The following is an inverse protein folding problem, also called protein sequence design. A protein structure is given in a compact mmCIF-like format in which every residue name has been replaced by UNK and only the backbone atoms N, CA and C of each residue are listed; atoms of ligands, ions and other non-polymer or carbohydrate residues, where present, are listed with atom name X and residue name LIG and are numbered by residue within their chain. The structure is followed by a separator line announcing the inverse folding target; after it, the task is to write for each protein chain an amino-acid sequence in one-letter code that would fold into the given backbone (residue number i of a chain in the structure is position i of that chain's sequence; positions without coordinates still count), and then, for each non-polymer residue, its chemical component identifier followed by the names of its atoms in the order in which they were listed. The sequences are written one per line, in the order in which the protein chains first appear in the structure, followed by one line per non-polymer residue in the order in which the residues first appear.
data_IF_381529070272
#
_entry.id   IF_381529070272
#
_cell.length_a   1.000
_cell.length_b   1.000
_cell.length_c   1.000
_cell.angle_alpha   90.00
_cell.angle_beta   90.00
_cell.angle_gamma   90.00
#
_symmetry.space_group_name_H-M   'P 1'
#
loop_
_entity.id
_entity.type
_entity.pdbx_description
1 polymer ?
#
# COMPACT_ATOMS: atom_id res chain seq x y z
N UNK A 1 29.22 -16.61 43.12
CA UNK A 1 27.99 -16.50 41.75
C UNK A 1 28.48 -15.33 41.41
N UNK A 2 29.34 -15.46 40.22
CA UNK A 2 29.18 -14.00 38.69
C UNK A 2 28.93 -15.05 36.96
N UNK A 3 28.52 -16.16 37.69
CA UNK A 3 28.67 -16.79 36.04
C UNK A 3 27.34 -16.52 35.29
N UNK A 4 26.25 -15.83 35.77
CA UNK A 4 24.85 -15.57 34.99
C UNK A 4 24.35 -14.05 34.76
N UNK A 5 25.27 -13.03 35.09
CA UNK A 5 25.41 -12.02 34.72
C UNK A 5 26.04 -11.75 33.62
N UNK A 6 27.17 -12.35 32.89
CA UNK A 6 28.01 -12.65 31.37
C UNK A 6 26.76 -13.32 30.50
N UNK A 7 26.28 -14.03 30.40
CA UNK A 7 25.40 -14.48 29.88
C UNK A 7 24.57 -13.83 28.93
N UNK A 8 23.44 -12.82 30.20
CA UNK A 8 22.55 -12.21 29.78
C UNK A 8 22.97 -10.93 28.81
N UNK A 9 24.04 -10.34 29.34
CA UNK A 9 24.55 -9.29 28.88
C UNK A 9 25.21 -9.67 26.98
N UNK A 10 25.50 -11.15 26.86
CA UNK A 10 26.10 -11.44 25.65
C UNK A 10 24.94 -11.59 24.85
N UNK A 11 23.77 -12.44 24.87
CA UNK A 11 22.79 -12.31 24.49
C UNK A 11 21.73 -10.61 23.73
N UNK A 12 22.13 -10.14 24.82
CA UNK A 12 21.33 -8.83 24.56
C UNK A 12 22.03 -8.26 23.42
N UNK A 13 23.54 -8.47 23.35
CA UNK A 13 24.43 -7.70 22.56
C UNK A 13 24.69 -8.68 20.94
N UNK A 14 24.46 -10.04 20.97
CA UNK A 14 23.90 -10.40 19.93
C UNK A 14 22.50 -10.32 19.19
N UNK A 15 21.96 -10.24 19.75
CA UNK A 15 20.12 -9.69 19.43
C UNK A 15 20.60 -7.98 18.63
N UNK A 16 21.28 -7.12 19.07
CA UNK A 16 21.28 -5.74 19.08
C UNK A 16 22.38 -5.59 17.82
N UNK A 17 23.45 -6.71 17.58
CA UNK A 17 23.87 -6.63 16.38
C UNK A 17 23.53 -7.67 15.28
N UNK A 18 22.49 -8.41 15.42
CA UNK A 18 21.73 -8.45 13.94
C UNK A 18 20.57 -7.56 13.66
N UNK A 19 20.13 -6.95 14.56
CA UNK A 19 19.67 -5.87 14.34
C UNK A 19 20.29 -4.94 13.53
N UNK A 20 21.07 -4.21 13.76
CA UNK A 20 22.36 -3.65 12.66
C UNK A 20 22.64 -4.43 11.14
N UNK A 21 22.42 -5.19 11.25
CA UNK A 21 22.77 -5.91 10.26
C UNK A 21 21.81 -5.99 9.06
N UNK A 22 20.57 -6.41 9.91
CA UNK A 22 19.16 -6.59 9.53
C UNK A 22 18.47 -5.26 9.18
N UNK A 23 19.02 -3.89 9.80
CA UNK A 23 18.83 -2.90 9.21
C UNK A 23 19.63 -2.46 7.78
N UNK A 24 21.43 -2.68 8.20
CA UNK A 24 22.55 -2.07 6.84
C UNK A 24 21.88 -2.83 5.36
N UNK A 25 21.08 -4.14 5.57
CA UNK A 25 20.93 -4.82 4.08
C UNK A 25 19.97 -3.82 3.53
N UNK A 26 18.76 -3.70 4.87
CA UNK A 26 17.74 -3.57 4.46
C UNK A 26 17.68 -2.00 3.68
N UNK A 27 18.72 -0.62 4.13
CA UNK A 27 19.22 0.11 3.80
C UNK A 27 20.09 0.73 2.75
N UNK A 28 20.73 -0.34 2.30
CA UNK A 28 21.59 -0.51 0.98
C UNK A 28 20.63 -0.60 -0.14
N UNK A 29 19.31 -1.53 -0.28
CA UNK A 29 18.68 -1.57 -1.15
C UNK A 29 17.44 -0.73 -1.53
N UNK A 30 17.34 0.30 -0.30
CA UNK A 30 16.21 1.45 -0.67
C UNK A 30 16.53 2.32 -0.91
N UNK A 31 17.75 2.49 -1.25
CA UNK A 31 18.60 4.07 -1.40
C UNK A 31 18.80 4.01 -2.91
N UNK A 32 18.94 2.60 -3.54
CA UNK A 32 19.75 2.26 -4.67
C UNK A 32 18.92 2.27 -6.21
N UNK A 33 17.45 2.78 -6.01
CA UNK A 33 15.89 2.65 -6.91
C UNK A 33 15.57 3.57 -6.82
N UNK A 34 16.03 4.64 -7.26
CA UNK A 34 15.34 6.05 -7.96
C UNK A 34 16.11 6.46 -9.05
N UNK A 35 16.17 5.86 -10.12
CA UNK A 35 15.90 6.55 -11.62
C UNK A 35 15.65 5.45 -12.44
N UNK A 36 14.23 5.82 -13.06
CA UNK A 36 13.44 5.29 -14.17
C UNK A 36 12.59 6.57 -14.79
N UNK A 37 12.94 7.22 -15.28
CA UNK A 37 12.52 8.33 -15.73
C UNK A 37 12.07 7.33 -17.03
N UNK A 38 10.76 7.35 -17.43
CA UNK A 38 10.17 6.88 -18.60
C UNK A 38 9.41 8.22 -19.77
N UNK A 39 9.92 8.83 -20.60
CA UNK A 39 9.42 9.64 -21.33
C UNK A 39 8.35 9.42 -22.65
N UNK A 40 7.51 10.63 -22.06
CA UNK A 40 6.42 10.61 -23.06
C UNK A 40 6.99 12.00 -24.07
N UNK A 41 7.04 11.00 -25.30
CA UNK A 41 7.50 12.11 -26.48
C UNK A 41 6.72 12.55 -27.62
N UNK A 42 6.73 13.72 -27.61
CA UNK A 42 6.09 14.87 -28.53
C UNK A 42 5.69 14.59 -29.89
N UNK A 43 4.40 14.27 -30.24
CA UNK A 43 4.48 14.07 -31.94
C UNK A 43 3.73 15.47 -32.53
N UNK A 44 4.30 15.70 -33.47
CA UNK A 44 3.91 17.16 -34.53
C UNK A 44 3.99 16.09 -35.90
N UNK A 45 3.42 16.46 -36.79
CA UNK A 45 3.40 16.52 -38.31
C UNK A 45 3.75 14.92 -39.37
N UNK A 46 2.83 14.93 -39.76
CA UNK A 46 3.22 15.08 -41.74
C UNK A 46 1.59 14.92 -42.03
N UNK A 47 1.64 16.42 -42.61
CA UNK A 47 1.43 16.80 -43.86
C UNK A 47 0.92 16.31 -45.11
N UNK A 48 -0.39 16.89 -45.69
CA UNK A 48 -0.37 16.69 -47.20
C UNK A 48 -1.69 17.95 -47.63
N UNK A 49 -1.19 18.15 -49.05
CA UNK A 49 -1.43 19.57 -49.37
C UNK A 49 -2.84 19.92 -49.91
N UNK A 50 -3.48 21.20 -50.28
CA UNK A 50 -3.81 21.51 -51.62
C UNK A 50 -4.22 23.02 -51.49
N UNK A 51 -4.18 23.75 -52.60
CA UNK A 51 -4.22 25.07 -52.96
C UNK A 51 -5.24 26.51 -52.80
N UNK A 52 -4.98 28.03 -52.90
CA UNK A 52 -4.87 28.74 -52.95
C UNK A 52 -6.67 29.62 -53.27
N UNK A 53 -6.49 30.86 -53.24
CA UNK A 53 -7.23 32.68 -53.46
C UNK A 53 -8.03 32.99 -52.45
N UNK A 54 -8.44 34.26 -52.03
CA UNK A 54 -7.84 36.03 -52.97
C UNK A 54 -8.20 36.58 -51.50
N UNK A 55 -7.12 37.68 -52.13
CA UNK A 55 -7.22 39.07 -51.35
C UNK A 55 -7.52 39.87 -50.56
N UNK A 56 -6.41 40.87 -50.30
CA UNK A 56 -6.27 42.03 -49.02
C UNK A 56 -7.55 42.94 -49.45
N UNK A 57 -7.33 44.17 -49.14
CA UNK A 57 -6.48 44.60 -47.48
C UNK A 57 -6.88 45.20 -46.48
N UNK A 58 -7.22 46.35 -45.60
CA UNK A 58 -6.34 47.34 -45.17
C UNK A 58 -6.40 47.78 -43.90
N UNK A 59 -5.05 48.49 -43.15
CA UNK A 59 -4.90 48.92 -41.78
C UNK A 59 -5.62 49.65 -41.33
N UNK A 60 -4.70 50.76 -40.04
CA UNK A 60 -4.28 50.56 -38.90
C UNK A 60 -5.25 50.87 -37.79
N UNK A 61 -4.92 50.80 -36.66
CA UNK A 61 -4.54 51.65 -35.55
C UNK A 61 -4.65 50.97 -33.74
N UNK A 62 -3.28 51.41 -33.34
CA UNK A 62 -3.46 51.09 -31.94
C UNK A 62 -3.40 52.58 -31.25
N UNK A 63 -2.84 52.83 -29.95
CA UNK A 63 -3.66 52.32 -28.79
C UNK A 63 -3.99 53.36 -27.51
N UNK A 64 -3.41 53.78 -26.20
CA UNK A 64 -4.18 52.85 -24.99
C UNK A 64 -4.84 54.17 -24.34
N UNK A 65 -5.62 53.76 -23.21
CA UNK A 65 -5.29 54.90 -21.59
C UNK A 65 -5.74 53.92 -20.38
N UNK A 66 -5.30 53.95 -19.39
CA UNK A 66 -5.41 53.25 -18.03
C UNK A 66 -6.12 54.61 -16.96
N UNK A 67 -5.76 54.92 -16.04
CA UNK A 67 -6.00 53.91 -14.87
C UNK A 67 -7.55 54.00 -13.84
N UNK A 68 -7.85 53.40 -12.36
CA UNK A 68 -8.02 54.41 -11.05
C UNK A 68 -9.15 53.52 -10.45
N UNK A 69 -9.37 52.84 -9.79
CA UNK A 69 -9.26 52.61 -8.48
C UNK A 69 -10.71 53.28 -7.72
N UNK A 70 -10.90 53.69 -6.07
CA UNK A 70 -11.92 52.31 -5.70
C UNK A 70 -13.40 52.62 -4.70
N UNK A 71 -13.93 52.25 -4.03
CA UNK A 71 -14.39 52.96 -2.76
C UNK A 71 -15.46 51.81 -2.44
N UNK A 72 -15.22 51.52 -0.73
CA UNK A 72 -16.32 50.94 -0.32
C UNK A 72 -18.10 51.82 -0.05
N UNK A 73 -19.14 50.43 0.26
CA UNK A 73 -19.31 51.11 1.74
C UNK A 73 -20.86 50.21 2.24
N UNK A 74 -20.91 48.85 3.05
CA UNK A 74 -21.99 48.71 3.52
C UNK A 74 -22.90 49.38 4.19
N UNK A 75 -23.99 48.77 4.68
CA UNK A 75 -24.72 47.25 4.32
C UNK A 75 -26.31 47.36 4.06
N UNK A 76 -27.29 46.43 3.92
CA UNK A 76 -28.68 46.50 4.03
C UNK A 76 -29.43 45.24 3.38
N UNK A 77 -29.98 44.25 4.21
CA UNK A 77 -30.67 43.19 4.12
C UNK A 77 -32.17 43.86 4.23
N UNK A 78 -33.37 43.02 3.49
CA UNK A 78 -33.42 41.64 3.33
C UNK A 78 -34.55 41.27 2.27
N UNK A 79 -34.34 40.13 1.60
CA UNK A 79 -35.07 39.06 1.39
C UNK A 79 -34.91 38.10 0.42
N UNK A 80 -35.59 36.58 0.60
CA UNK A 80 -35.61 35.99 -0.33
C UNK A 80 -34.93 35.43 -1.85
N UNK A 81 -34.38 34.47 -1.58
CA UNK A 81 -34.39 33.60 -2.44
C UNK A 81 -33.80 32.28 -2.79
N UNK A 82 -34.43 30.59 -2.93
CA UNK A 82 -33.58 28.94 -3.31
C UNK A 82 -32.40 29.39 -3.11
N UNK A 83 -32.75 27.95 -2.09
CA UNK A 83 -31.11 26.62 -1.84
C UNK A 83 -30.90 26.21 -3.34
N UNK A 84 -30.17 25.96 -4.31
CA UNK A 84 -29.15 25.22 -4.97
C UNK A 84 -29.46 23.55 -4.29
N UNK A 85 -30.23 22.90 -4.62
CA UNK A 85 -30.11 21.48 -5.01
C UNK A 85 -28.94 20.46 -5.43
N UNK A 86 -27.91 20.05 -4.56
CA UNK A 86 -27.39 19.06 -5.63
C UNK A 86 -27.54 17.96 -6.35
N UNK A 87 -27.16 17.72 -7.47
CA UNK A 87 -27.08 16.79 -8.37
C UNK A 87 -26.62 15.48 -8.14
N UNK A 88 -27.07 14.39 -7.87
CA UNK A 88 -26.56 13.45 -7.38
C UNK A 88 -27.19 12.20 -9.03
N UNK A 89 -26.42 11.60 -9.96
CA UNK A 89 -26.01 11.22 -10.93
C UNK A 89 -26.05 9.68 -10.37
N UNK A 90 -27.13 8.83 -10.79
CA UNK A 90 -27.34 7.55 -10.25
C UNK A 90 -27.28 6.60 -11.92
N UNK A 91 -26.38 5.45 -11.45
CA UNK A 91 -26.72 4.52 -13.09
C UNK A 91 -28.14 3.62 -13.00
N UNK A 92 -28.57 4.02 -14.36
CA UNK A 92 -29.74 2.90 -14.76
C UNK A 92 -29.63 1.49 -15.02
N UNK A 93 -30.64 0.68 -14.32
CA UNK A 93 -30.19 -0.72 -14.29
C UNK A 93 -30.68 -1.47 -15.76
N UNK A 94 -30.05 -2.39 -16.55
CA UNK A 94 -30.24 -2.70 -17.32
C UNK A 94 -31.07 -4.24 -17.65
N UNK A 95 -32.09 -4.59 -18.32
CA UNK A 95 -32.97 -6.19 -17.76
C UNK A 95 -32.70 -6.08 -19.46
N UNK A 96 -32.24 -7.81 -19.70
CA UNK A 96 -31.97 -8.49 -20.71
C UNK A 96 -33.63 -9.46 -21.07
N UNK A 97 -34.32 -8.56 -22.01
CA UNK A 97 -35.83 -9.19 -22.61
C UNK A 97 -34.95 -10.23 -23.73
N UNK A 98 -36.16 -11.22 -23.86
CA UNK A 98 -35.65 -12.68 -24.42
C UNK A 98 -36.14 -12.24 -26.10
N UNK A 99 -35.04 -12.84 -26.94
CA UNK A 99 -34.76 -13.00 -28.27
C UNK A 99 -34.62 -14.51 -28.94
N UNK A 100 -35.77 -15.04 -29.67
CA UNK A 100 -36.31 -16.39 -30.17
C UNK A 100 -35.19 -16.46 -31.92
N UNK A 101 -35.10 -17.69 -32.12
CA UNK A 101 -34.56 -17.36 -33.19
C UNK A 101 -35.54 -17.67 -34.86
N UNK A 102 -35.60 -17.13 -36.24
CA UNK A 102 -36.12 -17.28 -37.21
C UNK A 102 -35.59 -18.81 -37.91
N UNK A 103 -36.18 -19.46 -38.13
CA UNK A 103 -36.98 -20.90 -39.06
C UNK A 103 -36.62 -20.66 -40.54
N UNK A 104 -36.27 -21.80 -41.26
CA UNK A 104 -35.97 -22.00 -42.70
C UNK A 104 -36.72 -21.31 -43.38
N UNK A 105 -36.38 -21.05 -45.15
CA UNK A 105 -37.12 -21.76 -46.29
C UNK A 105 -35.95 -20.83 -47.41
N UNK A 106 -35.26 -22.09 -48.19
CA UNK A 106 -35.45 -22.94 -49.34
C UNK A 106 -34.44 -24.00 -49.88
N UNK A 107 -35.25 -24.84 -50.37
CA UNK A 107 -34.90 -25.98 -51.60
C UNK A 107 -35.03 -26.00 -52.47
N UNK A 108 -34.18 -26.70 -53.79
CA UNK A 108 -34.88 -27.97 -53.96
C UNK A 108 -33.60 -28.59 -54.88
N UNK A 109 -33.17 -29.86 -55.06
CA UNK A 109 -34.01 -30.96 -54.40
C UNK A 109 -32.95 -31.89 -55.08
N UNK A 110 -33.38 -33.16 -54.86
CA UNK A 110 -32.54 -34.40 -55.24
C UNK A 110 -33.67 -35.67 -55.14
N UNK A 111 -34.16 -36.19 -55.75
CA UNK A 111 -35.30 -37.73 -55.50
C UNK A 111 -34.33 -38.80 -54.74
N UNK A 112 -35.04 -39.08 -53.92
CA UNK A 112 -35.78 -40.74 -53.86
C UNK A 112 -34.72 -41.74 -54.82
N UNK A 113 -33.59 -42.45 -53.93
CA UNK A 113 -33.90 -43.91 -54.06
C UNK A 113 -32.58 -45.01 -53.23
N UNK A 114 -33.49 -45.59 -52.01
CA UNK A 114 -32.96 -46.42 -51.59
C UNK A 114 -32.65 -47.80 -52.51
N UNK A 115 -31.65 -48.55 -52.46
CA UNK A 115 -31.86 -50.36 -52.01
C UNK A 115 -30.82 -50.68 -51.12
N UNK A 116 -31.34 -51.44 -50.18
CA UNK A 116 -31.08 -52.32 -49.69
C UNK A 116 -29.22 -52.93 -48.93
N UNK A 117 -29.45 -53.26 -47.68
CA UNK A 117 -28.64 -54.67 -47.12
C UNK A 117 -28.20 -55.11 -47.88
N UNK A 118 -26.54 -55.11 -47.62
CA UNK A 118 -25.97 -56.22 -48.14
C UNK A 118 -24.27 -56.71 -47.11
N UNK A 119 -24.85 -57.70 -45.91
CA UNK A 119 -24.05 -57.78 -44.83
C UNK A 119 -23.13 -59.10 -45.58
N UNK A 120 -22.09 -58.21 -46.05
CA UNK A 120 -20.69 -59.21 -45.83
C UNK A 120 -20.16 -59.22 -44.63
N UNK A 121 -20.43 -60.37 -44.23
CA UNK A 121 -19.69 -61.22 -43.07
C UNK A 121 -18.02 -61.20 -43.15
N UNK A 122 -17.50 -60.41 -42.79
CA UNK A 122 -15.94 -60.75 -43.03
C UNK A 122 -15.59 -61.38 -41.37
N UNK A 123 -14.88 -62.61 -41.89
CA UNK A 123 -14.53 -63.28 -40.58
C UNK A 123 -13.53 -62.71 -40.03
N UNK A 124 -14.09 -63.11 -38.25
CA UNK A 124 -13.22 -62.63 -37.40
C UNK A 124 -12.03 -63.45 -37.07
N UNK A 125 -10.95 -63.22 -37.18
CA UNK A 125 -9.51 -64.32 -36.76
C UNK A 125 -9.52 -63.82 -35.31
N UNK A 126 -9.57 -64.95 -34.80
CA UNK A 126 -9.34 -64.83 -33.28
C UNK A 126 -8.27 -64.11 -32.92
N UNK A 127 -7.95 -62.49 -32.94
CA UNK A 127 -6.66 -62.14 -32.26
C UNK A 127 -6.27 -62.60 -31.00
N UNK A 128 -5.00 -63.26 -30.70
CA UNK A 128 -4.95 -63.73 -28.87
C UNK A 128 -4.77 -62.73 -28.23
N UNK A 129 -5.18 -62.71 -27.02
CA UNK A 129 -4.68 -61.31 -26.81
C UNK A 129 -3.29 -61.05 -26.09
N UNK A 130 -2.28 -60.85 -26.81
CA UNK A 130 -0.95 -60.58 -26.32
C UNK A 130 -1.37 -59.83 -25.08
N UNK A 131 -0.70 -60.11 -23.83
CA UNK A 131 -0.76 -59.58 -22.65
C UNK A 131 -0.11 -57.86 -23.31
N UNK A 132 -1.68 -56.70 -22.79
CA UNK A 132 -0.92 -55.22 -22.74
C UNK A 132 0.34 -55.23 -21.85
N UNK A 133 1.11 -55.56 -22.17
CA UNK A 133 2.28 -55.32 -21.00
C UNK A 133 1.92 -53.89 -21.09
N UNK A 134 2.36 -53.13 -19.86
CA UNK A 134 2.26 -51.73 -20.18
C UNK A 134 3.81 -51.59 -19.97
N UNK A 135 4.39 -52.04 -21.11
CA UNK A 135 5.79 -51.06 -21.59
C UNK A 135 5.49 -49.74 -20.91
N UNK A 136 6.36 -49.78 -19.76
CA UNK A 136 6.48 -48.25 -19.29
C UNK A 136 7.34 -47.21 -20.18
N UNK A 137 6.66 -46.94 -21.03
CA UNK A 137 7.43 -46.53 -22.34
C UNK A 137 8.19 -45.47 -21.69
N UNK A 138 9.79 -45.95 -21.99
CA UNK A 138 10.64 -45.45 -21.26
C UNK A 138 11.44 -43.98 -21.63
N UNK A 139 10.45 -43.26 -22.85
CA UNK A 139 11.06 -42.17 -23.44
C UNK A 139 10.46 -40.72 -22.90
N UNK A 140 9.95 -40.85 -21.40
CA UNK A 140 9.32 -39.57 -20.72
C UNK A 140 10.30 -39.60 -19.52
N UNK A 141 11.31 -39.51 -19.53
CA UNK A 141 12.21 -38.84 -18.33
C UNK A 141 11.53 -37.50 -18.37
N UNK A 142 10.63 -36.98 -18.21
CA UNK A 142 9.93 -35.50 -17.61
C UNK A 142 10.25 -35.50 -15.98
N UNK A 143 11.38 -35.16 -15.71
CA UNK A 143 11.35 -34.67 -13.93
C UNK A 143 10.14 -33.39 -13.41
N UNK A 144 9.02 -33.79 -13.94
CA UNK A 144 7.73 -32.97 -13.86
C UNK A 144 7.94 -32.02 -12.36
N UNK A 145 8.89 -32.06 -12.11
CA UNK A 145 9.22 -31.36 -10.31
C UNK A 145 9.50 -30.13 -10.35
N UNK A 146 8.90 -29.12 -9.76
CA UNK A 146 9.32 -28.04 -9.67
C UNK A 146 10.73 -27.70 -10.32
N UNK A 147 11.76 -28.08 -9.87
CA UNK A 147 13.06 -27.68 -10.05
C UNK A 147 12.96 -28.28 -11.50
N UNK A 148 12.82 -29.33 -12.49
CA UNK A 148 12.86 -30.07 -13.24
C UNK A 148 12.36 -28.59 -14.55
N UNK A 149 11.01 -28.50 -14.22
CA UNK A 149 11.00 -27.04 -14.75
C UNK A 149 11.24 -25.76 -15.14
N UNK A 150 11.69 -25.88 -13.57
CA UNK A 150 12.62 -24.10 -13.62
C UNK A 150 13.77 -24.15 -14.67
N UNK A 151 14.27 -25.39 -14.75
CA UNK A 151 15.35 -25.88 -15.37
C UNK A 151 15.24 -26.03 -17.18
N UNK A 152 14.17 -26.59 -17.17
CA UNK A 152 13.57 -26.20 -18.84
C UNK A 152 13.45 -24.99 -18.89
N UNK A 153 12.34 -24.24 -18.12
CA UNK A 153 11.80 -22.96 -18.76
C UNK A 153 12.85 -21.88 -19.60
N UNK A 154 12.45 -21.16 -20.66
CA UNK A 154 12.60 -20.08 -21.09
C UNK A 154 13.73 -19.14 -20.21
N UNK A 155 14.80 -18.06 -20.89
CA UNK A 155 14.94 -17.39 -19.75
C UNK A 155 14.14 -16.12 -19.35
N UNK A 156 13.34 -15.97 -19.78
CA UNK A 156 12.54 -14.76 -19.81
C UNK A 156 11.74 -15.30 -18.49
N UNK A 157 10.93 -16.81 -19.01
CA UNK A 157 10.31 -16.80 -17.62
C UNK A 157 11.27 -17.35 -16.29
N UNK A 158 12.43 -17.68 -16.37
CA UNK A 158 13.31 -18.47 -15.22
C UNK A 158 13.71 -16.52 -14.57
N UNK A 159 13.90 -15.55 -15.30
CA UNK A 159 13.80 -14.10 -14.79
C UNK A 159 12.44 -13.55 -13.70
N UNK A 160 11.49 -13.82 -14.37
CA UNK A 160 9.95 -13.88 -13.69
C UNK A 160 10.29 -14.77 -12.45
N UNK A 161 10.79 -15.85 -12.62
CA UNK A 161 10.18 -17.00 -11.19
C UNK A 161 11.32 -16.57 -10.22
N UNK A 162 12.62 -15.83 -10.83
CA UNK A 162 13.88 -15.84 -9.84
C UNK A 162 13.27 -13.93 -9.15
N UNK A 163 12.20 -13.46 -10.22
CA UNK A 163 11.84 -11.97 -9.56
C UNK A 163 10.96 -11.79 -8.46
N UNK A 164 10.35 -12.99 -8.94
CA UNK A 164 9.07 -13.14 -8.03
C UNK A 164 9.41 -14.02 -6.57
N UNK A 165 10.43 -14.67 -6.38
CA UNK A 165 11.27 -15.21 -5.49
C UNK A 165 11.83 -14.35 -4.82
N UNK A 166 12.57 -13.59 -4.91
CA UNK A 166 13.29 -12.37 -4.84
C UNK A 166 12.35 -11.43 -3.82
N UNK A 167 11.39 -11.21 -4.43
CA UNK A 167 10.17 -10.19 -3.66
C UNK A 167 9.53 -10.90 -2.29
N UNK A 168 9.61 -12.45 -2.35
CA UNK A 168 9.01 -13.14 -1.69
C UNK A 168 9.68 -12.76 -0.36
N UNK A 169 10.90 -12.71 -1.04
CA UNK A 169 12.24 -12.97 0.31
C UNK A 169 12.19 -11.49 0.88
N UNK A 170 11.96 -10.10 0.13
CA UNK A 170 11.72 -8.86 0.44
C UNK A 170 10.93 -8.97 1.56
N UNK A 171 9.20 -9.62 1.25
CA UNK A 171 8.28 -9.60 2.14
C UNK A 171 8.36 -10.08 3.18
N UNK A 172 9.26 -11.24 3.12
CA UNK A 172 9.38 -11.61 4.98
C UNK A 172 10.35 -10.62 5.82
N UNK A 173 11.44 -10.49 5.28
CA UNK A 173 12.23 -9.68 5.84
C UNK A 173 12.22 -8.56 5.87
N UNK A 174 11.11 -8.05 5.46
CA UNK A 174 10.06 -6.91 6.00
C UNK A 174 9.27 -6.73 6.89
N UNK A 175 8.95 -8.12 7.15
CA UNK A 175 7.82 -8.35 8.08
C UNK A 175 8.24 -8.68 9.59
N UNK A 176 9.73 -9.07 9.50
CA UNK A 176 10.33 -9.54 10.66
C UNK A 176 11.00 -8.24 10.71
N UNK A 177 11.32 -6.81 9.93
CA UNK A 177 12.33 -6.22 10.47
C UNK A 177 11.03 -5.21 11.26
N UNK A 178 9.81 -4.96 10.51
CA UNK A 178 8.64 -4.12 10.81
C UNK A 178 8.55 -4.07 12.10
N UNK A 179 7.86 -5.69 11.96
CA UNK A 179 7.23 -6.14 13.73
C UNK A 179 7.90 -5.78 15.10
N UNK A 180 9.46 -6.44 14.89
CA UNK A 180 9.84 -5.72 15.97
C UNK A 180 10.66 -4.12 16.05
N UNK A 181 10.30 -3.36 15.15
CA UNK A 181 10.57 -2.12 15.33
C UNK A 181 9.45 -1.31 15.76
N UNK A 182 8.06 -1.53 15.30
CA UNK A 182 6.55 -1.62 15.67
C UNK A 182 6.49 -1.90 17.16
N UNK A 183 6.29 -2.85 17.46
CA UNK A 183 6.12 -3.72 18.86
C UNK A 183 7.20 -2.72 19.67
N UNK A 184 8.43 -2.35 19.40
CA UNK A 184 9.65 -1.65 20.12
C UNK A 184 8.59 -0.11 20.75
N UNK A 185 8.30 0.29 19.52
CA UNK A 185 7.71 1.46 19.11
C UNK A 185 6.63 1.62 20.29
N UNK A 186 5.35 1.18 20.22
CA UNK A 186 4.46 0.89 20.96
C UNK A 186 4.22 0.26 22.39
N UNK A 187 5.53 -0.76 22.70
CA UNK A 187 5.82 -0.89 24.31
C UNK A 187 6.64 0.62 24.77
N UNK A 188 7.13 1.17 24.31
CA UNK A 188 7.74 2.87 24.55
C UNK A 188 6.54 3.67 24.62
N UNK A 189 5.84 3.97 23.67
CA UNK A 189 5.15 4.82 23.75
C UNK A 189 3.80 5.06 24.77
N UNK A 190 3.52 3.51 24.85
CA UNK A 190 2.26 3.04 26.15
C UNK A 190 3.20 3.37 27.24
N UNK A 191 3.91 2.89 27.41
CA UNK A 191 4.91 3.39 28.82
C UNK A 191 4.97 4.96 29.19
N UNK A 192 5.50 5.57 28.21
CA UNK A 192 5.31 7.02 28.75
C UNK A 192 3.65 7.70 28.69
N UNK A 193 3.07 6.44 28.04
CA UNK A 193 1.52 7.56 28.05
C UNK A 193 0.95 6.72 29.25
N UNK A 194 1.02 5.93 30.01
CA UNK A 194 1.13 5.61 31.80
C UNK A 194 1.86 6.60 32.23
N UNK A 195 2.55 7.19 32.58
CA UNK A 195 3.32 8.12 33.63
C UNK A 195 3.06 9.95 33.34
N UNK A 196 2.63 9.43 32.08
CA UNK A 196 1.97 11.01 31.68
C UNK A 196 0.43 10.94 32.41
N UNK A 197 -0.34 9.73 32.13
CA UNK A 197 -1.25 9.88 32.52
C UNK A 197 -1.45 9.74 34.22
N UNK A 198 -0.15 9.62 35.02
CA UNK A 198 -0.12 9.55 36.38
C UNK A 198 0.24 10.75 37.16
N UNK A 199 0.89 11.88 36.17
CA UNK A 199 1.48 12.78 36.72
C UNK A 199 0.64 13.78 37.23
N UNK A 200 1.50 14.65 37.60
CA UNK A 200 0.75 15.95 38.38
C UNK A 200 0.45 16.92 37.87
N UNK A 201 1.97 17.15 36.97
CA UNK A 201 2.41 18.21 36.50
C UNK A 201 3.21 18.01 35.67
N UNK A 202 3.75 18.84 34.47
CA UNK A 202 4.26 18.40 33.24
C UNK A 202 5.68 18.68 33.59
N UNK A 203 6.38 18.68 35.28
CA UNK A 203 8.07 19.06 35.25
C UNK A 203 7.82 17.37 35.62
N UNK A 204 6.77 16.33 36.72
CA UNK A 204 7.13 15.63 37.33
C UNK A 204 6.97 14.39 35.89
N UNK A 205 6.16 14.56 34.81
CA UNK A 205 5.83 13.53 33.80
C UNK A 205 7.64 13.43 32.86
N UNK A 206 7.65 14.82 32.72
CA UNK A 206 9.42 14.93 31.74
C UNK A 206 9.94 14.37 32.68
N UNK A 207 10.34 14.53 33.64
CA UNK A 207 11.77 14.45 35.05
C UNK A 207 11.87 11.87 34.86
N UNK A 208 9.93 11.43 34.75
CA UNK A 208 9.53 10.75 35.37
C UNK A 208 10.47 9.42 33.94
N UNK A 209 10.35 10.43 32.43
CA UNK A 209 10.86 10.10 31.20
C UNK A 209 12.38 10.36 30.70
N UNK A 210 13.22 11.60 31.36
CA UNK A 210 14.23 11.83 31.08
C UNK A 210 14.98 10.92 30.54
N UNK A 211 15.22 9.82 30.76
CA UNK A 211 16.11 8.85 30.28
C UNK A 211 15.62 7.84 29.11
N UNK A 212 14.10 7.96 29.01
CA UNK A 212 13.42 7.44 27.99
C UNK A 212 13.68 8.20 26.48
N UNK A 213 13.62 7.81 25.11
CA UNK A 213 13.30 7.96 23.93
C UNK A 213 11.96 7.75 23.63
N UNK A 214 12.16 8.27 22.54
CA UNK A 214 10.68 8.54 21.69
C UNK A 214 10.14 9.34 21.37
N UNK A 215 9.11 9.41 20.78
CA UNK A 215 8.48 10.55 19.86
C UNK A 215 7.27 10.85 21.10
N UNK A 216 6.43 9.98 22.35
CA UNK A 216 6.02 10.54 23.32
C UNK A 216 6.52 11.35 24.94
N UNK A 217 8.10 10.91 24.51
CA UNK A 217 9.20 11.70 25.50
C UNK A 217 9.82 12.98 25.02
N UNK A 218 9.70 12.55 23.33
CA UNK A 218 10.21 14.55 22.78
C UNK A 218 8.93 15.10 22.99
N UNK A 219 7.45 14.59 23.18
CA UNK A 219 6.50 15.50 23.25
C UNK A 219 6.33 16.19 24.47
N UNK A 220 6.86 15.87 25.69
CA UNK A 220 6.99 16.13 26.99
C UNK A 220 8.28 17.31 27.29
N UNK A 221 9.07 16.80 26.47
CA UNK A 221 10.20 17.51 26.20
C UNK A 221 10.14 18.99 25.78
N UNK A 222 9.28 18.78 24.46
CA UNK A 222 9.09 20.02 23.95
C UNK A 222 7.99 21.03 24.41
N UNK A 223 7.03 20.51 25.05
CA UNK A 223 5.85 20.82 26.04
C UNK A 223 6.72 21.92 27.26
N UNK A 224 7.45 21.25 27.60
CA UNK A 224 8.60 21.60 28.89
C UNK A 224 9.40 22.79 28.30
N UNK A 225 9.74 22.85 27.47
CA UNK A 225 10.87 23.78 26.77
C UNK A 225 9.58 24.72 26.14
N UNK A 226 8.72 24.56 25.61
CA UNK A 226 7.96 25.55 25.24
C UNK A 226 7.66 26.09 26.12
N UNK A 227 7.35 25.94 27.63
CA UNK A 227 6.80 26.41 28.83
C UNK A 227 8.00 27.33 29.28
N UNK A 228 9.13 26.60 29.73
CA UNK A 228 10.37 27.88 30.05
C UNK A 228 10.98 28.92 28.91
N UNK A 229 10.37 29.19 27.44
CA UNK A 229 10.67 29.70 26.35
C UNK A 229 9.83 31.10 27.31
N UNK A 230 8.05 30.77 27.36
CA UNK A 230 7.16 31.66 27.29
C UNK A 230 6.98 32.14 28.82
N UNK A 231 8.58 31.74 29.69
CA UNK A 231 7.64 32.18 31.77
C UNK A 231 7.34 33.48 31.67
N UNK A 232 8.38 34.40 30.68
CA UNK A 232 8.57 35.75 31.28
C UNK A 232 7.07 36.29 31.15
N UNK A 233 5.88 35.49 29.55
CA UNK A 233 5.22 36.34 28.97
C UNK A 233 4.02 35.72 29.83
N UNK A 234 4.25 34.35 30.10
CA UNK A 234 2.87 33.76 30.98
C UNK A 234 2.44 34.34 32.06
N UNK A 235 2.92 35.92 33.33
CA UNK A 235 2.14 36.38 33.92
C UNK A 235 1.52 37.48 33.10
N UNK A 236 1.60 38.02 31.96
CA UNK A 236 1.23 39.40 30.98
C UNK A 236 0.20 38.51 30.26
N UNK A 237 -0.74 37.46 30.39
CA UNK A 237 -1.53 36.72 29.22
C UNK A 237 -2.17 35.37 29.71
N UNK A 238 -3.16 35.60 28.38
CA UNK A 238 -3.91 34.18 29.13
C UNK A 238 -3.94 32.57 28.77
N UNK A 239 -2.65 32.41 28.51
CA UNK A 239 -1.86 31.49 28.07
C UNK A 239 -2.48 30.60 26.98
N UNK A 240 -3.41 31.50 26.42
CA UNK A 240 -3.73 30.77 25.08
C UNK A 240 -2.80 30.31 23.91
N UNK A 241 -1.95 31.35 24.02
CA UNK A 241 -0.98 31.27 22.38
C UNK A 241 0.35 30.42 22.79
N UNK A 242 0.20 29.58 24.63
CA UNK A 242 1.40 28.77 24.74
C UNK A 242 0.80 27.36 24.48
N UNK A 243 -0.39 26.95 24.39
CA UNK A 243 -1.60 26.21 24.46
C UNK A 243 -1.29 25.58 22.63
N UNK A 244 -1.44 26.64 22.05
CA UNK A 244 -1.63 26.81 20.44
C UNK A 244 -0.30 26.02 20.14
N UNK A 245 1.04 27.06 20.30
CA UNK A 245 2.60 25.99 19.87
C UNK A 245 2.70 25.01 20.70
N UNK A 246 2.26 24.74 21.83
CA UNK A 246 2.40 23.73 22.29
C UNK A 246 2.04 22.49 21.16
N UNK A 247 0.03 22.40 21.47
CA UNK A 247 -0.79 21.45 20.47
C UNK A 247 -0.02 21.05 18.69
N UNK A 248 0.44 22.26 18.01
CA UNK A 248 1.32 22.55 16.92
C UNK A 248 2.27 21.98 16.85
N UNK A 249 3.38 21.86 17.94
CA UNK A 249 4.63 21.35 18.12
C UNK A 249 3.49 19.69 18.15
N UNK A 250 3.35 19.09 18.57
CA UNK A 250 2.81 18.19 19.68
C UNK A 250 2.50 17.00 18.20
N UNK A 251 1.26 17.81 17.13
CA UNK A 251 0.97 17.48 16.45
C UNK A 251 1.71 17.21 15.14
N UNK A 252 2.57 18.32 15.21
CA UNK A 252 4.31 17.63 14.26
C UNK A 252 5.06 16.40 14.26
N UNK A 253 5.40 16.15 15.60
CA UNK A 253 5.89 15.14 16.04
C UNK A 253 5.02 14.06 15.71
N UNK A 254 3.67 13.92 16.16
CA UNK A 254 2.90 12.61 15.36
C UNK A 254 2.81 12.16 14.11
N UNK A 255 2.66 13.33 13.75
CA UNK A 255 2.72 13.10 11.77
C UNK A 255 4.15 13.00 11.66
N UNK A 256 5.11 13.10 12.21
CA UNK A 256 6.61 12.73 11.58
C UNK A 256 7.02 11.04 12.19
N UNK A 257 6.50 11.03 13.66
CA UNK A 257 6.60 9.51 13.69
C UNK A 257 5.81 8.72 12.79
N UNK A 258 4.35 8.95 12.83
CA UNK A 258 3.51 8.14 11.71
C UNK A 258 4.09 7.81 10.36
N UNK A 259 4.58 8.82 9.71
CA UNK A 259 5.39 8.56 8.63
C UNK A 259 6.22 7.93 8.43
N UNK A 260 7.29 8.13 9.58
CA UNK A 260 8.93 7.07 9.83
C UNK A 260 8.30 5.90 10.14
N UNK A 261 7.12 5.52 10.50
CA UNK A 261 6.77 4.30 10.78
C UNK A 261 6.53 3.49 9.77
N UNK A 262 5.60 4.25 8.61
CA UNK A 262 4.84 3.87 7.48
C UNK A 262 6.15 3.84 6.25
N UNK A 263 7.28 3.99 6.79
CA UNK A 263 8.45 4.13 5.80
C UNK A 263 8.86 2.59 5.80
N UNK A 264 8.77 2.45 4.24
CA UNK A 264 9.90 0.71 3.75
C UNK A 264 7.87 -0.41 3.86
N UNK A 265 6.74 0.22 4.46
CA UNK A 265 6.05 -0.65 4.12
C UNK A 265 5.09 -0.86 3.14
N UNK A 266 5.33 0.59 1.86
CA UNK A 266 4.99 0.64 0.56
C UNK A 266 5.32 -0.34 0.08
N UNK A 267 6.75 -0.94 -0.17
CA UNK A 267 7.42 -1.64 -1.01
C UNK A 267 6.10 -3.20 -1.09
N UNK A 268 5.66 -3.67 0.11
CA UNK A 268 4.52 -4.98 0.18
C UNK A 268 3.30 -4.53 -0.54
N UNK A 269 2.73 -2.92 -0.62
CA UNK A 269 1.74 -2.87 -0.70
C UNK A 269 1.97 -3.09 -2.89
N UNK A 270 3.23 -2.63 -3.20
CA UNK A 270 3.78 -3.01 -4.26
C UNK A 270 4.35 -4.26 -4.84
N UNK A 271 4.63 -5.04 -4.31
CA UNK A 271 4.76 -6.36 -4.33
C UNK A 271 3.16 -7.56 -4.73
N UNK A 272 2.39 -6.98 -3.63
CA UNK A 272 1.18 -7.79 -3.82
C UNK A 272 0.36 -7.10 -4.59
N UNK A 273 0.42 -5.69 -4.95
CA UNK A 273 -0.47 -5.18 -6.43
C UNK A 273 0.12 -5.67 -7.48
N UNK A 274 1.78 -6.27 -7.89
CA UNK A 274 2.06 -6.39 -9.04
C UNK A 274 2.22 -7.47 -9.64
N UNK A 275 3.17 -8.50 -8.10
CA UNK A 275 3.46 -9.77 -8.29
C UNK A 275 2.55 -10.83 -9.21
N UNK A 276 0.96 -10.49 -9.06
CA UNK A 276 0.39 -11.35 -9.77
C UNK A 276 0.28 -11.07 -11.31
N UNK A 277 0.37 -9.96 -11.92
CA UNK A 277 0.51 -9.49 -13.12
C UNK A 277 1.55 -9.72 -13.81
N UNK A 278 3.14 -9.80 -12.39
CA UNK A 278 4.53 -10.50 -13.12
C UNK A 278 4.40 -11.85 -13.65
N UNK A 279 3.95 -12.54 -12.85
CA UNK A 279 2.97 -14.31 -12.81
C UNK A 279 2.08 -14.28 -14.41
N UNK A 280 1.54 -13.62 -14.43
CA UNK A 280 0.34 -13.84 -15.74
C UNK A 280 1.29 -13.36 -16.81
N UNK A 281 2.46 -11.93 -17.07
CA UNK A 281 3.38 -11.83 -18.11
C UNK A 281 3.82 -13.23 -18.69
N UNK A 282 4.53 -13.94 -16.86
CA UNK A 282 5.26 -14.99 -17.63
C UNK A 282 4.33 -16.14 -17.88
N UNK A 283 3.36 -16.54 -17.58
CA UNK A 283 2.23 -17.42 -18.16
C UNK A 283 1.55 -17.31 -19.86
N UNK A 284 1.74 -15.62 -19.94
CA UNK A 284 1.17 -15.64 -21.55
C UNK A 284 2.66 -15.57 -22.23
N UNK A 285 3.71 -15.25 -22.05
CA UNK A 285 4.87 -15.53 -22.83
C UNK A 285 5.40 -17.21 -23.17
N UNK A 286 5.02 -17.93 -21.67
CA UNK A 286 5.70 -19.34 -21.48
C UNK A 286 4.66 -19.97 -22.78
N UNK A 287 3.20 -19.35 -22.62
CA UNK A 287 2.16 -19.99 -23.53
C UNK A 287 2.45 -19.88 -25.69
N UNK A 288 2.95 -18.56 -25.40
CA UNK A 288 3.40 -17.65 -26.65
C UNK A 288 4.59 -19.12 -27.44
N UNK A 289 5.68 -18.68 -26.56
CA UNK A 289 6.81 -19.87 -26.93
C UNK A 289 6.27 -21.41 -27.36
N UNK A 290 5.33 -21.80 -26.37
CA UNK A 290 5.26 -23.01 -26.72
C UNK A 290 4.39 -23.01 -28.25
N UNK A 291 3.41 -22.01 -28.26
CA UNK A 291 2.80 -21.87 -29.92
C UNK A 291 4.07 -21.52 -30.84
N UNK A 292 4.77 -21.15 -30.73
CA UNK A 292 6.30 -21.21 -31.67
C UNK A 292 6.53 -22.42 -31.98
N UNK A 293 6.99 -23.26 -31.05
CA UNK A 293 7.39 -24.57 -30.84
C UNK A 293 6.77 -25.60 -31.82
N UNK A 294 5.03 -25.45 -31.67
CA UNK A 294 4.10 -25.85 -32.62
C UNK A 294 4.50 -25.93 -34.10
N UNK A 295 4.40 -24.24 -34.44
CA UNK A 295 4.66 -23.80 -35.78
C UNK A 295 6.04 -24.46 -36.25
N UNK A 296 7.48 -23.95 -35.43
CA UNK A 296 8.28 -24.57 -36.02
C UNK A 296 8.51 -26.36 -36.09
N UNK A 297 8.03 -27.33 -35.21
CA UNK A 297 8.19 -28.81 -35.54
C UNK A 297 6.76 -29.16 -36.27
N UNK A 298 5.99 -28.45 -36.70
CA UNK A 298 4.86 -28.86 -37.81
C UNK A 298 4.64 -30.02 -37.46
N UNK A 299 4.06 -30.09 -35.71
CA UNK A 299 3.72 -31.31 -35.64
C UNK A 299 2.48 -30.67 -34.29
N UNK A 300 1.22 -31.86 -33.97
CA UNK A 300 0.15 -31.49 -33.04
C UNK A 300 0.68 -31.49 -31.71
N UNK A 301 1.56 -32.89 -31.82
CA UNK A 301 2.06 -33.39 -30.67
C UNK A 301 2.11 -32.80 -29.76
N UNK A 302 0.65 -32.84 -27.96
CA UNK A 302 0.82 -32.59 -27.40
C UNK A 302 2.14 -32.67 -26.32
N UNK A 303 2.86 -34.32 -26.61
CA UNK A 303 3.99 -33.79 -25.22
C UNK A 303 4.76 -33.09 -25.87
N UNK A 304 5.08 -32.12 -27.15
CA UNK A 304 6.31 -30.96 -27.25
C UNK A 304 5.94 -29.75 -26.33
N UNK A 305 4.68 -29.69 -26.36
CA UNK A 305 3.96 -28.26 -25.54
C UNK A 305 3.79 -28.20 -24.13
N UNK A 306 3.28 -29.79 -23.82
CA UNK A 306 3.02 -29.68 -22.36
C UNK A 306 3.92 -29.57 -21.11
N UNK A 307 5.21 -29.09 -21.48
CA UNK A 307 6.47 -28.67 -20.67
C UNK A 307 6.22 -26.98 -20.64
N UNK A 308 6.41 -26.95 -21.39
CA UNK A 308 6.11 -25.15 -21.54
C UNK A 308 4.43 -24.24 -20.92
N UNK A 309 3.73 -25.36 -21.63
CA UNK A 309 2.52 -24.39 -20.92
C UNK A 309 2.65 -24.97 -19.30
N UNK A 310 3.11 -26.27 -18.31
CA UNK A 310 3.03 -26.68 -17.23
C UNK A 310 4.26 -25.05 -16.37
N UNK A 311 5.49 -25.04 -17.15
CA UNK A 311 6.34 -23.75 -16.69
C UNK A 311 5.41 -22.43 -16.74
N UNK A 312 4.70 -22.14 -17.55
CA UNK A 312 4.45 -20.92 -17.61
C UNK A 312 2.56 -21.02 -16.56
N UNK A 313 1.94 -21.69 -16.21
CA UNK A 313 1.28 -22.26 -14.77
C UNK A 313 1.95 -21.74 -13.84
N UNK A 314 3.15 -22.53 -13.22
CA UNK A 314 3.96 -22.51 -12.33
C UNK A 314 4.47 -21.36 -12.03
N UNK A 315 4.68 -20.31 -12.72
CA UNK A 315 5.02 -18.79 -13.09
C UNK A 315 4.00 -18.28 -12.13
N UNK A 316 3.06 -18.39 -12.89
CA UNK A 316 1.47 -17.83 -11.84
C UNK A 316 1.03 -17.88 -10.68
N UNK A 317 1.62 -19.25 -10.66
CA UNK A 317 1.32 -20.06 -9.14
C UNK A 317 2.01 -19.18 -7.84
N UNK A 318 3.52 -18.88 -8.38
CA UNK A 318 4.56 -18.42 -7.75
C UNK A 318 4.24 -16.60 -7.74
N UNK A 319 3.54 -16.35 -8.47
CA UNK A 319 3.22 -15.02 -8.42
C UNK A 319 2.35 -14.49 -7.35
N UNK A 320 1.17 -15.27 -7.31
CA UNK A 320 0.15 -15.70 -6.20
C UNK A 320 0.78 -15.93 -4.80
N UNK A 321 1.64 -17.04 -4.86
CA UNK A 321 2.31 -17.04 -3.40
C UNK A 321 3.05 -16.09 -2.80
N UNK A 322 3.43 -15.11 -3.91
CA UNK A 322 5.41 -13.45 -3.56
C UNK A 322 3.55 -12.76 -3.18
N UNK A 323 2.47 -12.70 -3.91
CA UNK A 323 1.63 -11.29 -3.57
C UNK A 323 1.14 -11.43 -2.29
N UNK A 324 0.00 -12.99 -2.02
CA UNK A 324 -0.75 -12.76 -0.89
C UNK A 324 -0.36 -12.74 0.74
N UNK A 325 0.96 -13.28 0.81
CA UNK A 325 1.33 -12.71 2.20
C UNK A 325 1.93 -11.13 2.25
N UNK A 326 2.28 -10.69 0.91
CA UNK A 326 2.39 -9.35 1.06
C UNK A 326 1.23 -8.60 1.19
N UNK A 327 0.41 -8.32 0.66
CA UNK A 327 -0.84 -7.82 0.63
C UNK A 327 -1.50 -8.30 2.53
N UNK A 328 -1.42 -9.42 2.72
CA UNK A 328 -2.00 -9.55 4.55
C UNK A 328 -0.88 -8.61 5.28
N UNK A 329 0.66 -9.00 5.02
CA UNK A 329 1.35 -8.16 6.14
C UNK A 329 1.39 -6.98 6.02
N UNK A 330 1.20 -6.09 4.99
CA UNK A 330 0.80 -4.99 4.57
C UNK A 330 -0.55 -4.23 5.15
N UNK A 331 -1.51 -5.17 5.12
CA UNK A 331 -2.77 -4.42 5.79
C UNK A 331 -2.82 -4.77 7.37
N UNK A 332 -2.08 -5.40 7.87
CA UNK A 332 -1.83 -5.59 9.22
C UNK A 332 -0.68 -4.57 9.68
N UNK A 333 0.35 -4.26 9.16
CA UNK A 333 1.04 -2.94 9.21
C UNK A 333 0.19 -1.86 9.37
N UNK A 334 -0.74 -1.34 8.06
CA UNK A 334 -1.03 -0.26 8.35
C UNK A 334 -2.20 0.07 9.56
N UNK A 335 -2.90 -1.49 9.79
CA UNK A 335 -3.78 -0.81 11.09
C UNK A 335 -2.90 -1.12 12.21
N UNK A 336 -1.71 -1.54 11.92
CA UNK A 336 -1.11 -1.46 13.22
C UNK A 336 -0.54 0.12 13.62
N UNK A 337 0.12 0.63 12.51
CA UNK A 337 0.41 1.90 12.72
C UNK A 337 -0.90 3.18 12.82
N UNK A 338 -1.92 2.94 12.48
CA UNK A 338 -2.60 4.15 12.83
C UNK A 338 -2.95 3.56 14.35
N UNK A 339 -3.39 2.41 14.80
CA UNK A 339 -3.16 1.87 16.82
C UNK A 339 -2.12 2.90 16.76
N UNK A 340 -0.32 2.62 16.82
CA UNK A 340 0.14 3.67 17.05
C UNK A 340 0.57 5.15 16.78
N UNK A 341 -0.59 5.55 16.19
CA UNK A 341 -0.53 7.07 15.93
C UNK A 341 -1.83 7.31 17.11
N UNK A 342 -2.91 6.71 17.21
CA UNK A 342 -3.45 6.83 18.35
C UNK A 342 -3.12 6.92 19.40
N UNK A 343 -1.62 6.13 20.20
CA UNK A 343 -1.52 6.01 21.25
C UNK A 343 -0.41 7.78 21.45
N UNK A 344 -0.15 7.87 20.05
CA UNK A 344 1.00 9.05 20.43
C UNK A 344 -0.11 10.03 20.72
N UNK A 345 -1.39 10.10 19.46
CA UNK A 345 -2.31 11.15 20.24
C UNK A 345 -3.20 11.08 21.48
N UNK A 346 -3.31 10.12 22.13
CA UNK A 346 -3.43 9.95 23.06
C UNK A 346 -2.47 10.36 24.56
N UNK A 347 -1.20 10.29 23.99
CA UNK A 347 0.16 11.10 24.83
C UNK A 347 0.26 12.47 24.20
N UNK A 348 -0.24 13.03 23.32
CA UNK A 348 -0.39 14.28 23.09
C UNK A 348 -1.03 15.38 23.86
N UNK A 349 -2.42 14.41 23.85
CA UNK A 349 -3.90 14.85 24.44
C UNK A 349 -3.40 15.11 26.10
N UNK A 350 -2.60 14.21 26.49
CA UNK A 350 -1.79 14.03 27.56
C UNK A 350 -1.33 15.06 28.17
N UNK A 351 -0.42 15.30 27.48
CA UNK A 351 0.87 16.49 27.62
C UNK A 351 -0.03 17.86 27.33
N UNK A 352 -0.95 17.93 26.30
CA UNK A 352 -1.92 19.59 26.74
C UNK A 352 -2.80 19.85 28.20
N UNK A 353 -3.10 18.58 28.38
CA UNK A 353 -3.85 18.44 29.63
C UNK A 353 -2.96 18.83 30.99
N UNK A 354 -1.88 18.69 30.97
CA UNK A 354 -1.11 18.66 31.90
C UNK A 354 -0.44 20.45 31.89
N UNK A 355 -0.10 20.69 30.80
CA UNK A 355 0.01 21.85 30.03
C UNK A 355 -0.97 23.23 30.66
N UNK A 356 -2.17 22.72 29.94
CA UNK A 356 -3.53 23.60 30.52
C UNK A 356 -3.99 23.52 32.42
N UNK A 357 -3.52 23.06 32.92
CA UNK A 357 -3.44 22.37 34.20
C UNK A 357 -2.66 23.30 35.16
N UNK A 358 -1.00 23.53 34.43
CA UNK A 358 0.09 24.06 34.54
C UNK A 358 -0.05 25.45 34.99
N UNK A 359 -0.67 25.86 33.93
CA UNK A 359 -0.84 27.09 33.14
C UNK A 359 -2.21 27.84 34.14
N UNK A 360 -3.20 26.87 34.66
CA UNK A 360 -4.24 27.37 35.14
C UNK A 360 -4.03 27.54 36.55
N UNK A 361 -3.24 26.61 37.41
CA UNK A 361 -2.43 26.91 38.46
C UNK A 361 -1.71 28.20 38.74
N UNK A 362 -0.59 28.74 38.02
CA UNK A 362 -0.11 29.72 37.87
C UNK A 362 -0.98 31.07 38.26
N UNK A 363 -2.11 30.97 37.58
CA UNK A 363 -3.19 32.48 37.55
C UNK A 363 -3.73 32.31 38.86
N UNK A 364 -3.55 31.39 39.86
CA UNK A 364 -4.21 31.28 40.99
C UNK A 364 -3.26 32.41 42.03
N UNK A 365 -3.69 33.83 42.51
CA UNK A 365 -2.86 34.02 43.26
C UNK A 365 -2.42 33.36 44.86
N UNK A 366 -1.51 33.23 45.30
CA UNK A 366 -0.88 33.08 46.51
C UNK A 366 -1.77 33.92 47.49
N UNK A 367 -2.89 33.66 47.48
CA UNK A 367 -3.87 33.98 48.86
C UNK A 367 -5.55 33.87 49.17
N UNK A 368 -5.49 33.24 48.07
CA UNK A 368 -7.22 32.99 47.21
C UNK A 368 -7.64 31.95 48.05
N UNK A 369 -7.59 30.71 48.90
CA UNK A 369 -7.45 30.28 49.52
C UNK A 369 -8.57 30.54 50.65
N UNK A 370 -9.64 31.38 50.60
CA UNK A 370 -10.45 31.58 51.97
C UNK A 370 -11.23 30.07 52.37
N UNK A 371 -10.48 29.89 53.31
CA UNK A 371 -11.18 28.49 53.95
C UNK A 371 -12.47 28.92 53.93
N UNK A 372 -13.83 28.30 53.50
CA UNK A 372 -15.40 28.33 53.96
C UNK A 372 -15.29 28.28 55.50
N UNK A 373 -15.96 29.16 56.00
CA UNK A 373 -15.80 29.56 57.39
C UNK A 373 -17.07 28.36 57.53
N UNK A 374 -16.73 27.03 57.93
CA UNK A 374 -17.45 26.33 58.77
C UNK A 374 -18.20 26.64 60.31
N UNK A 375 -19.01 27.63 59.61
CA UNK A 375 -19.96 27.59 61.13
C UNK A 375 -20.50 26.82 61.75
N UNK A 376 -19.79 25.96 62.42
CA UNK A 376 -20.24 24.75 63.53
C UNK A 376 -21.07 25.89 64.50
N UNK A 377 -22.34 26.52 64.23
CA UNK A 377 -23.48 26.58 64.73
C UNK A 377 -24.09 25.53 65.24
N UNK A 378 -23.95 25.32 66.90
CA UNK A 378 -24.51 24.68 67.54
C UNK A 378 -25.63 25.25 68.39
N UNK A 379 -27.19 23.98 67.89
CA UNK A 379 -27.71 23.82 69.00
C UNK A 379 -28.45 22.61 68.66
#
# INVERSE_FOLDING_TARGET
MPAETSTSLALFNRANTARRFALGVAVIFVAGSSTVTVFAQTASETQTVQPAQQTDPVTPAAPPTAPVQPSATAPEQPAASTSPQPSSIEPVQAQPAAATPPAQTEQPGQASETPALNEATTPIEPVSPAPASAEHRADIPHNLSPWGMFMAADWVVKGVMIGLAFASLVTWTVWVAKSIELAGARVRAGATLKVIRKAKTLSEATEAVEKKGGPAALMLRMATHEMQLSDAVVEHTDGGGIKERVSSALSRIETHAGRRMSRGTGVLATIGSTAPFVGLFGTVWGIMNSFISISESQTTNLAVVAPGIAEALLATAIGLVAAIPAVVIYNVFARSITGYRHLLADAAAGVERLVSRDLDFRRIPPGSASRPAVSLVGR
#
